data_IF_762617634807
#
_entry.id   IF_762617634807
#
_cell.length_a   1.000
_cell.length_b   1.000
_cell.length_c   1.000
_cell.angle_alpha   90.00
_cell.angle_beta   90.00
_cell.angle_gamma   90.00
#
_symmetry.space_group_name_H-M   'P 1'
#
loop_
_entity.id
_entity.type
_entity.pdbx_description
1 polymer ?
#
# COMPACT_ATOMS: atom_id res chain seq x y z
N UNK A 1 -1.80 3.38 -4.42
CA UNK A 1 -1.42 3.06 -3.38
C UNK A 1 -0.05 2.81 -2.65
N UNK A 2 0.10 1.98 -3.30
CA UNK A 2 1.59 1.11 -3.34
C UNK A 2 3.46 2.21 -3.89
N UNK A 3 3.12 3.30 -4.98
CA UNK A 3 3.79 4.02 -5.51
C UNK A 3 4.13 4.88 -4.47
N UNK A 4 2.76 5.62 -3.67
CA UNK A 4 2.39 6.51 -2.68
C UNK A 4 3.16 6.34 -1.44
N UNK A 5 3.24 5.04 -0.79
CA UNK A 5 3.50 4.73 0.62
C UNK A 5 5.03 4.33 0.22
N UNK A 6 5.41 3.72 -1.08
CA UNK A 6 7.22 3.73 -1.13
C UNK A 6 7.25 1.72 -0.39
N UNK A 7 6.43 1.51 -0.58
CA UNK A 7 6.21 -0.41 -0.44
C UNK A 7 6.76 -0.94 -1.75
N UNK A 8 7.04 -0.55 -2.69
CA UNK A 8 8.01 -0.89 -3.88
C UNK A 8 8.49 0.37 -4.77
N UNK A 9 9.46 0.33 -5.98
CA UNK A 9 9.78 0.87 -6.74
C UNK A 9 9.17 0.78 -7.89
N UNK A 10 8.45 -0.36 -7.67
CA UNK A 10 7.79 -1.56 -9.57
C UNK A 10 6.61 -0.08 -9.63
N UNK A 11 6.01 -0.02 -10.51
CA UNK A 11 4.66 0.76 -11.23
C UNK A 11 3.92 -0.77 -11.15
N UNK A 12 4.13 -1.58 -11.96
CA UNK A 12 3.52 -3.13 -12.84
C UNK A 12 2.78 -3.61 -11.36
N UNK A 13 1.34 -3.47 -11.16
CA UNK A 13 0.84 -4.51 -10.30
C UNK A 13 0.88 -5.94 -9.72
N UNK A 14 1.92 -6.54 -11.00
CA UNK A 14 1.78 -8.10 -11.09
C UNK A 14 3.48 -8.02 -10.14
N UNK A 15 4.32 -6.86 -10.33
CA UNK A 15 5.50 -7.10 -9.80
C UNK A 15 5.69 -6.63 -8.38
N UNK A 16 4.66 -5.74 -7.99
CA UNK A 16 4.13 -5.18 -6.71
C UNK A 16 3.57 -6.10 -5.88
N UNK A 17 3.20 -6.96 -6.27
CA UNK A 17 2.38 -8.03 -5.73
C UNK A 17 3.53 -9.53 -5.53
N UNK A 18 4.29 -9.38 -6.65
CA UNK A 18 5.42 -10.70 -6.40
C UNK A 18 6.47 -10.07 -5.09
N UNK A 19 6.61 -8.76 -5.04
CA UNK A 19 7.50 -8.20 -4.08
C UNK A 19 6.78 -8.36 -2.47
N UNK A 20 5.19 -7.79 -2.63
CA UNK A 20 4.93 -8.27 -1.34
C UNK A 20 4.78 -9.78 -0.85
N UNK A 21 4.66 -10.55 -1.93
CA UNK A 21 4.38 -12.40 -2.03
C UNK A 21 5.88 -12.49 -1.49
N UNK A 22 7.04 -11.83 -1.49
CA UNK A 22 8.07 -12.31 -0.77
C UNK A 22 8.73 -11.85 0.62
N UNK A 23 7.50 -10.97 0.84
CA UNK A 23 8.01 -10.48 2.25
C UNK A 23 6.41 -11.00 3.04
N UNK A 24 5.54 -11.63 2.80
CA UNK A 24 4.25 -11.39 3.19
C UNK A 24 3.96 -13.25 3.35
N UNK A 25 3.87 -14.20 4.44
CA UNK A 25 3.34 -14.86 4.23
C UNK A 25 1.84 -15.70 3.30
N UNK A 26 1.66 -16.74 2.66
CA UNK A 26 1.12 -17.35 1.67
C UNK A 26 -0.04 -16.97 2.28
N UNK A 27 -0.75 -17.26 3.27
CA UNK A 27 -2.04 -17.26 4.54
C UNK A 27 -2.70 -15.78 3.84
N UNK A 28 -1.61 -14.72 3.70
CA UNK A 28 -2.14 -13.68 4.24
C UNK A 28 -2.00 -12.70 3.08
N UNK A 29 -1.75 -13.41 1.90
CA UNK A 29 -1.79 -12.55 0.75
C UNK A 29 -3.22 -12.34 0.03
N UNK A 30 -4.30 -13.06 0.20
CA UNK A 30 -5.47 -12.45 0.05
C UNK A 30 -5.89 -10.86 0.99
N UNK A 31 -5.76 -11.30 2.27
CA UNK A 31 -5.52 -10.44 3.42
C UNK A 31 -4.99 -8.95 3.13
N UNK A 32 -4.08 -9.40 2.65
CA UNK A 32 -3.17 -8.39 2.37
C UNK A 32 -3.35 -7.37 1.31
N UNK A 33 -3.94 -8.04 0.12
CA UNK A 33 -4.79 -7.35 -1.20
C UNK A 33 -5.83 -7.05 -0.76
N UNK A 34 -6.62 -7.09 -0.02
CA UNK A 34 -7.97 -6.55 0.45
C UNK A 34 -7.55 -5.65 1.66
N UNK A 35 -6.62 -5.72 2.28
CA UNK A 35 -5.98 -4.63 3.46
C UNK A 35 -5.44 -2.97 2.39
N UNK A 36 -4.55 -3.54 1.10
CA UNK A 36 -4.54 -2.84 0.70
C UNK A 36 -5.70 -1.82 -0.24
N UNK A 37 -6.37 -2.46 -1.13
CA UNK A 37 -7.56 -1.79 -1.07
C UNK A 37 -8.68 -1.08 -0.59
N UNK A 38 -8.84 -1.72 0.54
CA UNK A 38 -9.73 -0.82 1.71
C UNK A 38 -8.86 0.44 2.27
N UNK A 39 -7.41 0.12 2.42
CA UNK A 39 -6.74 1.48 2.67
C UNK A 39 -6.42 2.42 1.72
N UNK A 40 -6.52 1.87 0.63
CA UNK A 40 -6.43 2.77 -0.77
C UNK A 40 -7.71 3.81 -0.73
N UNK A 41 -8.83 3.36 -0.32
CA UNK A 41 -10.12 3.91 -0.59
C UNK A 41 -10.80 4.66 0.58
N UNK A 42 -10.71 4.02 2.01
CA UNK A 42 -10.97 4.65 3.20
C UNK A 42 -9.63 5.56 3.54
N UNK A 43 -8.30 5.36 3.52
CA UNK A 43 -6.75 6.45 3.82
C UNK A 43 -6.56 7.47 2.80
N UNK A 44 -6.35 6.53 1.99
CA UNK A 44 -5.05 6.92 1.01
C UNK A 44 -5.66 7.16 -0.49
N UNK A 45 -7.04 7.99 0.19
CA UNK A 45 -7.44 8.58 -1.46
C UNK A 45 -7.08 9.56 -2.74
N UNK A 46 -7.34 9.04 -3.35
CA UNK A 46 -6.66 9.77 -4.88
C UNK A 46 -7.19 11.41 -4.56
N UNK A 47 -8.21 11.85 -4.22
CA UNK A 47 -8.10 13.30 -3.95
C UNK A 47 -7.76 14.30 -2.30
N UNK A 48 -7.76 13.53 -1.88
CA UNK A 48 -7.58 13.66 -0.53
C UNK A 48 -7.49 13.09 0.59
N UNK A 49 -5.87 12.30 0.82
CA UNK A 49 -4.89 11.10 1.86
C UNK A 49 -5.47 11.78 2.48
N UNK A 50 -5.96 10.86 3.77
CA UNK A 50 -5.55 10.97 5.59
C UNK A 50 -4.90 10.69 6.08
N UNK A 51 -3.53 11.19 5.43
CA UNK A 51 -2.40 11.07 5.91
C UNK A 51 -2.24 11.08 7.72
N UNK A 52 -2.82 12.24 8.59
CA UNK A 52 -2.47 12.33 9.64
C UNK A 52 -2.92 11.03 10.46
N UNK A 53 -4.14 10.20 9.74
CA UNK A 53 -4.50 9.30 10.34
C UNK A 53 -4.08 7.52 9.50
N UNK A 54 -3.12 7.91 8.92
CA UNK A 54 -2.72 6.84 8.34
C UNK A 54 -1.44 6.56 9.01
N UNK A 55 -1.81 4.85 9.38
CA UNK A 55 -0.44 4.10 10.25
C UNK A 55 1.08 4.32 9.28
N UNK A 56 0.90 3.98 8.44
CA UNK A 56 1.97 3.86 7.41
C UNK A 56 2.79 5.20 6.79
N UNK A 57 2.13 6.74 7.42
CA UNK A 57 2.29 7.63 7.35
C UNK A 57 3.79 8.20 7.42
N UNK A 58 4.21 7.09 8.55
CA UNK A 58 5.75 7.46 9.18
C UNK A 58 7.13 6.95 7.79
N UNK A 59 6.65 6.02 6.90
CA UNK A 59 6.99 5.29 6.38
C UNK A 59 6.81 5.36 4.67
N UNK A 60 5.36 6.66 4.72
CA UNK A 60 5.28 7.12 3.28
C UNK A 60 6.39 8.02 2.50
N UNK A 61 7.01 7.93 1.63
CA UNK A 61 8.09 9.11 0.96
C UNK A 61 7.30 10.15 0.48
N UNK A 62 6.14 9.93 -0.05
CA UNK A 62 5.08 11.07 -0.40
C UNK A 62 4.38 11.29 0.86
N UNK A 63 4.66 12.18 1.79
CA UNK A 63 4.02 13.38 2.41
C UNK A 63 3.42 14.24 2.34
N UNK A 64 2.71 14.18 0.94
CA UNK A 64 1.95 15.56 0.67
C UNK A 64 1.11 16.04 2.09
#
# INVERSE_FOLDING_TARGET
MTPRVGLTRETDPVKIEKDLMAHIEKKDWIWSAHALILHGSAVCRARAPLCGKCPLSALCPKKI
#
